data_IF_359261512825
#
_entry.id   IF_359261512825
#
_cell.length_a   1.000
_cell.length_b   1.000
_cell.length_c   1.000
_cell.angle_alpha   90.00
_cell.angle_beta   90.00
_cell.angle_gamma   90.00
#
_symmetry.space_group_name_H-M   'P 1'
#
loop_
_entity.id
_entity.type
_entity.pdbx_description
1 polymer ?
#
# COMPACT_ATOMS: atom_id res chain seq x y z
N UNK A 1 24.76 0.97 -0.11
CA UNK A 1 23.53 0.96 0.22
C UNK A 1 22.44 2.22 0.60
N UNK A 2 21.80 2.71 -0.02
CA UNK A 2 21.24 3.79 -0.48
C UNK A 2 20.05 3.52 0.28
N UNK A 3 20.11 4.43 1.37
CA UNK A 3 18.84 4.58 2.27
C UNK A 3 17.08 5.00 1.48
N UNK A 4 16.82 3.60 1.11
CA UNK A 4 14.97 4.02 0.29
C UNK A 4 14.75 5.52 1.38
N UNK A 5 13.98 6.52 0.60
CA UNK A 5 13.17 7.32 1.13
C UNK A 5 12.25 7.22 1.49
N UNK A 6 11.75 7.28 2.74
CA UNK A 6 10.99 7.04 3.22
C UNK A 6 9.33 7.60 2.65
N UNK A 7 9.21 8.07 2.04
CA UNK A 7 8.29 8.40 0.51
C UNK A 7 8.51 7.37 -0.28
N UNK A 8 9.25 6.95 -1.20
CA UNK A 8 9.50 5.74 -2.02
C UNK A 8 9.15 4.51 -1.54
N UNK A 9 9.57 4.01 -0.14
CA UNK A 9 9.63 2.67 1.32
C UNK A 9 7.72 2.83 0.85
N UNK A 10 6.90 4.00 0.77
CA UNK A 10 5.20 3.79 1.53
C UNK A 10 4.78 3.74 0.01
N UNK A 11 5.33 3.59 -1.46
CA UNK A 11 4.51 3.71 -1.82
C UNK A 11 4.96 2.21 -2.56
N UNK A 12 6.14 1.46 -2.34
CA UNK A 12 6.72 0.42 -2.08
C UNK A 12 5.92 -1.01 -1.43
N UNK A 13 5.47 -0.25 -0.33
CA UNK A 13 4.30 -0.65 0.84
C UNK A 13 2.95 -0.49 -0.17
N UNK A 14 2.37 0.58 -0.39
CA UNK A 14 1.22 0.24 -1.45
C UNK A 14 0.88 -0.76 -2.70
N UNK A 15 2.28 -0.75 -3.28
CA UNK A 15 2.38 -1.82 -4.31
C UNK A 15 1.79 -2.89 -4.10
N UNK A 16 2.17 -3.33 -2.56
CA UNK A 16 1.94 -4.81 -2.39
C UNK A 16 0.96 -5.11 -2.21
N UNK A 17 -0.15 -4.04 -2.20
CA UNK A 17 -1.89 -4.55 -2.07
C UNK A 17 -2.46 -4.37 -3.68
N UNK A 18 -2.13 -5.55 -4.24
CA UNK A 18 -2.55 -5.47 -6.06
C UNK A 18 -3.83 -5.28 -6.05
N UNK A 19 -4.86 -6.04 -5.23
CA UNK A 19 -6.22 -6.17 -5.61
C UNK A 19 -7.19 -5.66 -4.57
N UNK A 20 -8.17 -5.04 -4.81
CA UNK A 20 -9.25 -4.34 -4.23
C UNK A 20 -10.00 -5.35 -2.63
N UNK A 21 -9.18 -6.53 -2.61
CA UNK A 21 -9.94 -7.77 -1.82
C UNK A 21 -9.16 -6.71 -0.59
N UNK A 22 -9.81 -7.72 0.18
CA UNK A 22 -9.76 -7.78 1.76
C UNK A 22 -8.15 -8.32 1.97
N UNK A 23 -6.90 -8.45 2.41
CA UNK A 23 -5.85 -9.05 2.28
C UNK A 23 -4.82 -8.90 3.67
N UNK A 24 -4.16 -9.30 4.16
CA UNK A 24 -3.40 -9.02 5.09
C UNK A 24 -1.94 -8.47 4.78
N UNK A 25 -1.17 -8.01 5.64
CA UNK A 25 -0.03 -7.59 5.25
C UNK A 25 0.90 -8.91 4.53
N UNK A 26 1.17 -8.83 3.78
CA UNK A 26 2.43 -9.68 3.10
C UNK A 26 3.47 -10.11 3.77
N UNK A 27 3.92 -10.92 3.96
CA UNK A 27 4.88 -11.83 4.16
C UNK A 27 6.02 -10.36 4.42
N UNK A 28 6.36 -10.60 3.37
CA UNK A 28 7.66 -9.71 2.88
C UNK A 28 7.65 -8.11 3.67
N UNK A 29 6.23 -7.49 4.20
CA UNK A 29 6.28 -6.37 4.84
C UNK A 29 5.53 -6.18 5.70
N UNK A 30 5.95 -7.43 6.60
CA UNK A 30 5.71 -7.49 8.45
C UNK A 30 6.57 -6.95 9.44
N UNK A 31 7.55 -6.03 8.47
CA UNK A 31 8.94 -5.56 9.21
C UNK A 31 7.89 -4.23 9.87
N UNK A 32 8.54 -3.55 11.07
CA UNK A 32 8.43 -2.39 11.72
C UNK A 32 8.18 -1.21 11.20
N UNK A 33 8.78 -1.23 9.52
CA UNK A 33 8.94 -0.09 9.00
C UNK A 33 7.40 -0.10 8.17
N UNK A 34 7.20 -1.24 7.45
CA UNK A 34 6.07 -2.00 6.58
C UNK A 34 4.86 -1.13 7.27
N UNK A 35 4.83 -1.78 8.64
CA UNK A 35 3.72 -1.64 9.58
C UNK A 35 3.46 -0.02 10.05
N UNK A 36 4.47 0.80 10.08
CA UNK A 36 4.21 2.08 9.89
C UNK A 36 3.84 2.72 8.79
N UNK A 37 3.90 2.73 7.28
CA UNK A 37 3.74 2.94 6.25
C UNK A 37 2.17 2.12 6.14
N UNK A 38 1.74 0.98 5.99
CA UNK A 38 0.07 0.97 6.61
C UNK A 38 -0.43 2.01 6.80
N UNK A 39 -0.15 2.50 8.29
CA UNK A 39 -1.08 2.76 9.09
C UNK A 39 -1.01 4.51 8.63
N UNK A 40 0.34 4.61 8.08
CA UNK A 40 0.02 6.51 7.16
C UNK A 40 -0.71 6.45 5.96
N UNK A 41 -0.77 5.03 5.16
CA UNK A 41 -1.41 5.17 3.63
C UNK A 41 -2.57 4.95 4.26
N UNK A 42 -2.79 4.06 5.42
CA UNK A 42 -4.59 3.95 5.84
C UNK A 42 -5.11 5.72 6.20
N UNK A 43 -4.27 6.50 6.88
CA UNK A 43 -4.38 7.71 7.23
C UNK A 43 -4.59 8.57 6.24
N UNK A 44 -4.31 8.38 4.72
CA UNK A 44 -4.21 9.23 3.54
C UNK A 44 -5.33 8.44 3.02
N UNK A 45 -6.14 8.02 3.56
CA UNK A 45 -7.46 7.20 2.72
C UNK A 45 -6.69 5.92 1.42
N UNK A 46 -5.40 6.10 1.37
CA UNK A 46 -4.91 4.87 0.26
C UNK A 46 -5.30 3.56 0.22
N UNK A 47 -5.19 2.98 1.21
CA UNK A 47 -5.55 2.14 1.92
C UNK A 47 -6.73 1.99 2.98
N UNK A 48 -7.51 0.63 2.79
CA UNK A 48 -8.90 0.87 3.90
C UNK A 48 -8.50 -0.36 5.20
N UNK A 49 -8.99 0.11 6.30
CA UNK A 49 -8.80 -1.22 6.97
C UNK A 49 -9.92 -2.18 7.18
N UNK A 50 -10.09 -3.16 6.86
CA UNK A 50 -11.48 -4.20 7.56
C UNK A 50 -12.30 -3.61 8.92
N UNK A 51 -13.44 -3.19 8.24
CA UNK A 51 -14.29 -3.13 9.46
C UNK A 51 -14.20 -4.33 10.26
N UNK A 52 -14.60 -5.41 9.75
CA UNK A 52 -14.09 -6.48 11.18
C UNK A 52 -12.62 -6.81 11.48
N UNK A 53 -11.92 -6.65 10.91
CA UNK A 53 -10.77 -7.41 10.77
C UNK A 53 -9.69 -6.32 10.72
N UNK A 54 -9.65 -4.83 11.37
CA UNK A 54 -9.30 -3.81 11.33
C UNK A 54 -7.83 -3.71 11.73
N UNK A 55 -7.38 -4.86 12.16
CA UNK A 55 -5.58 -4.76 12.68
C UNK A 55 -4.80 -5.82 11.88
N UNK A 56 -5.93 -6.63 11.02
CA UNK A 56 -5.03 -7.57 9.83
C UNK A 56 -5.16 -7.47 8.52
N UNK A 57 -6.41 -7.09 7.85
CA UNK A 57 -7.08 -7.19 6.47
C UNK A 57 -7.00 -6.00 6.50
N UNK A 58 -6.18 -5.40 4.98
CA UNK A 58 -6.28 -4.13 4.68
C UNK A 58 -6.70 -4.29 3.14
N UNK A 59 -7.35 -3.54 2.39
CA UNK A 59 -7.26 -3.53 0.98
C UNK A 59 -7.09 -1.78 -0.12
N UNK A 60 -6.68 -1.79 -1.12
CA UNK A 60 -6.33 -0.81 -1.61
C UNK A 60 -7.68 -0.20 -2.29
N UNK A 61 -7.49 1.64 -1.96
CA UNK A 61 -8.99 1.96 -2.47
C UNK A 61 -8.75 2.76 -3.98
N UNK A 62 -9.22 3.27 -4.15
CA UNK A 62 -9.26 3.83 -5.75
C UNK A 62 -8.57 4.95 -6.13
N UNK A 63 -8.21 5.91 -4.82
CA UNK A 63 -7.36 6.97 -4.13
C UNK A 63 -5.64 6.13 -4.35
N UNK A 64 -5.43 4.95 -3.63
CA UNK A 64 -4.27 4.16 -3.76
C UNK A 64 -3.84 3.62 -5.47
N UNK A 65 -4.82 3.64 -5.87
CA UNK A 65 -4.78 3.04 -7.18
C UNK A 65 -4.39 4.49 -8.09
N UNK A 66 -5.09 5.46 -7.99
CA UNK A 66 -4.57 7.01 -8.77
C UNK A 66 -3.45 7.10 -8.39
N UNK A 67 -3.00 7.49 -6.70
CA UNK A 67 -1.58 7.61 -6.65
C UNK A 67 -0.63 6.17 -7.14
N UNK A 68 -0.60 5.31 -6.91
CA UNK A 68 0.23 4.37 -7.95
C UNK A 68 0.20 4.60 -9.47
N UNK A 69 -0.47 4.67 -9.60
CA UNK A 69 -0.55 5.57 -11.18
C UNK A 69 0.38 6.72 -11.41
N UNK A 70 -0.12 7.38 -10.60
CA UNK A 70 0.55 8.66 -10.75
C UNK A 70 2.41 8.73 -10.30
N UNK A 71 2.63 7.56 -9.63
CA UNK A 71 3.74 7.64 -8.63
C UNK A 71 4.91 6.69 -9.97
N UNK A 72 4.24 6.04 -10.81
CA UNK A 72 4.41 5.26 -12.02
C UNK A 72 4.24 5.71 -13.32
N UNK A 73 5.09 6.53 -13.99
CA UNK A 73 4.45 7.11 -15.58
C UNK A 73 4.78 6.04 -16.26
N UNK A 74 3.94 5.80 -16.49
CA UNK A 74 3.49 4.63 -18.11
C UNK A 74 2.06 3.94 -17.64
N UNK A 75 1.09 4.33 -18.18
CA UNK A 75 -0.08 3.50 -17.83
C UNK A 75 -0.25 2.98 -18.82
N UNK A 76 0.05 1.96 -19.77
CA UNK A 76 0.08 1.17 -20.14
C UNK A 76 0.34 -0.54 -20.10
N UNK A 77 -0.10 -1.31 -19.34
CA UNK A 77 0.02 -2.50 -19.34
C UNK A 77 -0.61 -3.69 -18.87
N UNK A 78 -2.03 -3.51 -18.24
CA UNK A 78 -2.93 -4.07 -17.90
C UNK A 78 -3.81 -4.66 -18.69
N UNK A 79 -4.33 -4.67 -19.88
CA UNK A 79 -5.01 -5.25 -20.86
C UNK A 79 -4.55 -6.63 -20.95
#
# INVERSE_FOLDING_TARGET
MMATNAAEHRIEVLRLFKSREWMAIPAEAQDAASHRAVKWLVGRGWLEADPVRFLTDFRITDTGYDVLASAGGDVTGWG
#
